data_IF_950790649928
#
_entry.id   IF_950790649928
#
_cell.length_a   1.000
_cell.length_b   1.000
_cell.length_c   1.000
_cell.angle_alpha   90.00
_cell.angle_beta   90.00
_cell.angle_gamma   90.00
#
_symmetry.space_group_name_H-M   'P 1'
#
loop_
_entity.id
_entity.type
_entity.pdbx_description
1 polymer ?
#
# COMPACT_ATOMS: atom_id res chain seq x y z
N UNK A 1 2.10 11.08 13.38
CA UNK A 1 3.17 9.92 13.11
C UNK A 1 2.45 8.87 13.09
N UNK A 2 1.83 8.41 14.56
CA UNK A 2 1.09 6.88 14.42
C UNK A 2 0.21 6.90 13.36
N UNK A 3 -0.68 7.89 13.03
CA UNK A 3 -1.82 7.16 11.55
C UNK A 3 -0.68 6.75 10.70
N UNK A 4 0.40 7.34 10.12
CA UNK A 4 1.10 7.31 9.52
C UNK A 4 1.66 5.99 9.04
N UNK A 5 2.56 5.44 10.04
CA UNK A 5 2.80 3.98 10.69
C UNK A 5 2.00 3.01 10.48
N UNK A 6 0.86 2.94 11.17
CA UNK A 6 -0.02 2.26 11.36
C UNK A 6 -0.35 1.85 9.61
N UNK A 7 -0.57 2.72 8.74
CA UNK A 7 -1.75 3.35 7.10
C UNK A 7 -0.11 2.30 6.65
N UNK A 8 1.37 2.51 6.63
CA UNK A 8 2.26 1.77 6.11
C UNK A 8 2.67 0.19 7.13
N UNK A 9 2.35 -0.27 7.88
CA UNK A 9 2.24 -1.47 8.18
C UNK A 9 1.19 -2.66 7.58
N UNK A 10 -0.34 -1.74 7.47
CA UNK A 10 -1.41 -2.26 6.70
C UNK A 10 -1.04 -2.73 5.07
N UNK A 11 -0.60 -1.74 4.35
CA UNK A 11 -0.21 -1.58 3.49
C UNK A 11 0.87 -2.91 3.32
N UNK A 12 2.05 -2.45 3.95
CA UNK A 12 2.91 -3.45 3.94
C UNK A 12 2.24 -5.28 4.02
N UNK A 13 1.47 -5.73 4.87
CA UNK A 13 0.85 -6.62 4.67
C UNK A 13 -0.36 -6.98 3.78
N UNK A 14 -0.86 -6.08 3.18
CA UNK A 14 -1.88 -6.31 1.89
C UNK A 14 -0.66 -6.39 0.91
N UNK A 15 0.47 -6.03 0.36
CA UNK A 15 1.02 -6.35 -0.33
C UNK A 15 2.32 -7.25 -0.69
N UNK A 16 2.81 -7.41 0.48
CA UNK A 16 3.25 -8.93 0.66
C UNK A 16 2.43 -10.35 0.36
N UNK A 17 1.47 -10.25 0.74
CA UNK A 17 0.21 -11.09 0.92
C UNK A 17 -0.68 -10.30 -0.33
N UNK A 18 -0.69 -10.68 -1.86
CA UNK A 18 -1.62 -10.09 -2.48
C UNK A 18 -2.67 -11.33 -2.47
N UNK A 19 -3.96 -11.13 -1.95
CA UNK A 19 -4.99 -12.03 -1.15
C UNK A 19 -5.72 -12.91 -2.54
N UNK A 20 -4.96 -12.98 -3.45
CA UNK A 20 -5.40 -13.47 -4.73
C UNK A 20 -4.85 -14.74 -4.99
N UNK A 21 -3.58 -15.10 -4.19
CA UNK A 21 -2.52 -15.89 -4.20
C UNK A 21 -2.12 -15.88 -6.28
N UNK A 22 -1.17 -16.43 -6.32
CA UNK A 22 -0.26 -16.61 -7.98
C UNK A 22 -1.10 -18.40 -8.44
N UNK A 23 -1.65 -18.06 -9.57
CA UNK A 23 -1.81 -19.50 -10.28
C UNK A 23 -0.64 -20.64 -10.11
N UNK A 24 -0.81 -21.85 -9.64
CA UNK A 24 0.64 -22.69 -8.72
C UNK A 24 0.85 -23.28 -10.54
N UNK A 25 0.02 -23.44 -11.67
CA UNK A 25 0.02 -24.55 -12.59
C UNK A 25 -0.70 -23.64 -13.51
N UNK A 26 0.24 -23.98 -15.11
CA UNK A 26 -0.26 -23.02 -16.17
C UNK A 26 -2.17 -23.99 -16.24
N UNK A 27 -2.86 -22.66 -17.09
CA UNK A 27 -4.24 -23.18 -17.53
C UNK A 27 -3.99 -24.81 -18.26
N UNK A 28 -5.05 -25.30 -17.75
CA UNK A 28 -5.20 -27.03 -18.37
C UNK A 28 -6.09 -26.59 -19.98
N UNK A 29 -5.73 -27.21 -20.90
CA UNK A 29 -6.31 -27.60 -21.80
C UNK A 29 -7.89 -27.85 -21.80
N UNK A 30 -8.73 -26.15 -22.12
CA UNK A 30 -9.98 -26.10 -21.93
C UNK A 30 -10.54 -25.16 -21.00
N UNK A 31 -9.57 -24.50 -19.86
CA UNK A 31 -10.14 -23.37 -19.17
C UNK A 31 -10.42 -22.41 -19.90
N UNK A 32 -11.13 -21.56 -19.03
CA UNK A 32 -12.02 -20.68 -19.79
C UNK A 32 -10.78 -19.45 -19.81
N UNK A 33 -10.26 -19.18 -18.92
CA UNK A 33 -8.91 -18.31 -19.36
C UNK A 33 -8.08 -18.68 -19.00
N UNK A 34 -6.49 -18.75 -20.24
CA UNK A 34 -5.37 -18.62 -20.34
C UNK A 34 -4.28 -17.89 -19.26
N UNK A 35 -4.11 -18.68 -18.05
CA UNK A 35 -3.37 -18.05 -17.33
C UNK A 35 -2.00 -18.64 -17.49
N UNK A 36 -0.55 -18.03 -17.54
CA UNK A 36 0.26 -18.50 -16.82
C UNK A 36 1.12 -19.01 -15.31
N UNK A 37 1.52 -19.88 -15.15
CA UNK A 37 1.96 -19.90 -13.53
C UNK A 37 2.87 -18.71 -13.26
N UNK A 38 2.63 -18.49 -12.00
CA UNK A 38 3.16 -16.87 -11.42
C UNK A 38 2.37 -15.80 -11.70
N UNK A 39 1.11 -16.15 -12.83
CA UNK A 39 0.57 -14.43 -12.81
C UNK A 39 -0.44 -14.66 -11.59
N UNK A 40 -0.87 -13.67 -11.09
CA UNK A 40 -1.47 -13.15 -9.89
C UNK A 40 -2.97 -13.61 -10.77
N UNK A 41 -3.72 -14.10 -9.46
CA UNK A 41 -4.97 -14.57 -9.99
C UNK A 41 -5.84 -13.58 -10.30
N UNK A 42 -5.94 -12.39 -9.73
CA UNK A 42 -6.63 -11.00 -9.94
C UNK A 42 -6.32 -10.63 -10.99
N UNK A 43 -5.02 -10.91 -11.84
CA UNK A 43 -5.07 -10.03 -13.10
C UNK A 43 -5.22 -10.54 -14.20
N UNK A 44 -5.79 -11.66 -13.78
CA UNK A 44 -6.14 -12.80 -15.18
C UNK A 44 -7.75 -12.49 -15.21
N UNK A 45 -8.04 -12.51 -13.96
CA UNK A 45 -9.78 -12.79 -13.87
C UNK A 45 -10.46 -11.17 -13.86
N UNK A 46 -9.77 -10.15 -13.77
CA UNK A 46 -10.31 -8.95 -13.34
C UNK A 46 -9.29 -7.59 -13.54
N UNK A 47 -9.14 -7.12 -14.90
CA UNK A 47 -8.08 -6.41 -14.87
C UNK A 47 -8.27 -5.40 -14.64
N UNK A 48 -9.61 -4.48 -14.73
CA UNK A 48 -10.37 -3.07 -14.45
C UNK A 48 -10.07 -3.32 -12.26
N UNK A 49 -10.57 -3.93 -12.03
CA UNK A 49 -10.27 -4.09 -10.72
C UNK A 49 -8.97 -4.19 -9.88
N UNK A 50 -8.29 -5.00 -10.66
CA UNK A 50 -6.87 -5.44 -10.32
C UNK A 50 -5.87 -4.04 -10.28
N UNK A 51 -6.27 -2.80 -11.50
CA UNK A 51 -5.40 -1.78 -11.57
C UNK A 51 -5.59 -0.64 -10.50
N UNK A 52 -7.24 -0.75 -9.79
CA UNK A 52 -7.70 -0.01 -8.32
C UNK A 52 -7.11 -0.47 -7.65
N UNK A 53 -6.82 -1.85 -6.99
CA UNK A 53 -6.50 -2.12 -6.06
C UNK A 53 -4.87 -2.23 -5.94
N UNK A 54 -4.04 -2.25 -7.39
CA UNK A 54 -2.73 -1.82 -7.17
C UNK A 54 -2.51 -0.39 -6.49
N UNK A 55 -3.31 0.81 -7.64
CA UNK A 55 -3.18 2.10 -7.12
C UNK A 55 -3.83 2.45 -5.69
N UNK A 56 -4.54 1.95 -4.97
CA UNK A 56 -4.95 2.24 -3.81
C UNK A 56 -3.73 1.65 -2.78
N UNK A 57 -2.94 0.15 -3.32
CA UNK A 57 -1.85 -0.14 -2.42
C UNK A 57 -0.88 0.99 -2.55
N UNK A 58 -0.18 1.30 -3.59
CA UNK A 58 0.62 2.12 -4.15
C UNK A 58 0.66 3.81 -3.26
N UNK A 59 -0.64 4.01 -3.04
CA UNK A 59 -1.07 5.30 -2.17
C UNK A 59 -0.97 5.02 -0.92
N UNK A 60 -1.20 3.83 -0.57
CA UNK A 60 -0.82 3.75 0.57
C UNK A 60 0.57 3.18 1.81
N UNK A 61 1.42 3.01 0.50
CA UNK A 61 2.72 2.77 0.56
C UNK A 61 3.40 4.71 0.60
N UNK A 62 2.61 4.70 -0.33
CA UNK A 62 3.36 6.67 -0.73
C UNK A 62 2.73 7.60 -0.09
N UNK A 63 1.87 7.92 0.33
CA UNK A 63 0.92 8.81 1.19
C UNK A 63 1.72 8.96 2.48
N UNK A 64 1.83 7.57 3.52
CA UNK A 64 2.27 8.29 4.61
C UNK A 64 3.99 8.65 4.89
N UNK A 65 4.81 8.07 3.79
CA UNK A 65 5.83 8.47 3.85
C UNK A 65 6.71 10.67 3.15
N UNK A 66 5.06 10.54 2.54
CA UNK A 66 5.43 11.60 2.32
C UNK A 66 4.64 12.57 3.19
N UNK A 67 3.74 11.82 4.26
CA UNK A 67 3.34 13.15 5.11
C UNK A 67 4.28 12.90 6.25
N UNK A 68 5.39 11.99 6.22
CA UNK A 68 6.50 11.90 7.51
C UNK A 68 7.20 12.87 6.55
N UNK A 69 7.63 12.89 5.72
CA UNK A 69 8.80 13.42 5.16
C UNK A 69 8.15 15.33 4.74
N UNK A 70 7.18 15.63 4.87
CA UNK A 70 6.37 17.21 5.07
C UNK A 70 6.49 17.38 6.39
N UNK A 71 6.39 16.33 7.39
CA UNK A 71 6.17 16.69 8.79
C UNK A 71 7.36 16.92 9.24
N UNK A 72 8.28 16.14 8.91
CA UNK A 72 9.70 16.55 9.06
C UNK A 72 10.26 17.80 8.05
N UNK A 73 10.27 18.39 7.10
CA UNK A 73 10.93 19.37 6.40
C UNK A 73 9.98 20.67 6.80
N UNK A 74 9.07 20.80 7.37
CA UNK A 74 8.34 22.48 8.03
C UNK A 74 7.19 21.76 8.87
N UNK A 75 6.54 21.28 9.46
CA UNK A 75 5.69 21.05 10.38
C UNK A 75 5.81 20.33 11.70
N UNK A 76 7.68 20.81 12.06
CA UNK A 76 7.99 21.12 13.20
C UNK A 76 7.53 22.60 14.18
N UNK A 77 6.08 21.84 14.26
CA UNK A 77 5.30 22.75 14.99
C UNK A 77 5.97 23.37 16.45
N UNK A 78 6.82 24.25 16.76
CA UNK A 78 7.80 24.23 17.92
C UNK A 78 6.46 24.69 18.75
N UNK A 79 6.64 23.88 19.64
CA UNK A 79 5.72 24.07 20.78
C UNK A 79 6.90 24.58 21.97
N UNK A 80 7.58 25.28 21.68
CA UNK A 80 9.00 25.96 22.00
C UNK A 80 8.30 27.44 22.97
N UNK A 81 7.28 27.89 22.68
CA UNK A 81 6.83 29.44 22.84
C UNK A 81 6.11 29.78 24.13
N UNK A 82 5.65 28.84 24.90
CA UNK A 82 4.39 29.00 26.28
C UNK A 82 5.24 28.62 27.95
N UNK A 83 6.53 28.34 27.41
CA UNK A 83 7.26 27.78 28.78
C UNK A 83 7.96 28.95 29.80
N UNK A 84 8.50 29.87 28.71
CA UNK A 84 9.28 30.92 28.65
C UNK A 84 9.03 32.29 29.67
N UNK A 85 7.66 32.84 29.89
CA UNK A 85 6.98 33.68 30.59
C UNK A 85 6.48 33.52 32.14
N UNK A 86 7.17 32.24 32.50
CA UNK A 86 6.34 31.79 34.16
C UNK A 86 7.84 31.71 34.83
N UNK A 87 8.80 32.33 34.94
CA UNK A 87 10.01 32.55 35.69
C UNK A 87 10.60 33.90 36.39
#
# INVERSE_FOLDING_TARGET
MIVSTLLLAMAYQMGVSPSGGFWDSDSPGGAPVKYKAGTSRLATQSPKDYDRYFAANLVLFTCPILIIALLLSGLNFSRGGWIALRS
#
